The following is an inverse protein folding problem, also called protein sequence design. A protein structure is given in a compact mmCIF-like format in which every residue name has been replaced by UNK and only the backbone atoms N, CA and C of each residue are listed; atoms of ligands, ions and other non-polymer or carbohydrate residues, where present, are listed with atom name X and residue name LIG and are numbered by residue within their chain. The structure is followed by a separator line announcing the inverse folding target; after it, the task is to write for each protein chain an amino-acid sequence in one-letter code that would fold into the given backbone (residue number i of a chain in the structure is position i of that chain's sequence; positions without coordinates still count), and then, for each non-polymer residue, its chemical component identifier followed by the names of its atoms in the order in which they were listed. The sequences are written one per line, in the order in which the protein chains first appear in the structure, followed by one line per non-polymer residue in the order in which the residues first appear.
data_IF_979694425446
#
_entry.id   IF_979694425446
#
_cell.length_a   1.000
_cell.length_b   1.000
_cell.length_c   1.000
_cell.angle_alpha   90.00
_cell.angle_beta   90.00
_cell.angle_gamma   90.00
#
_symmetry.space_group_name_H-M   'P 1'
#
loop_
_entity.id
_entity.type
_entity.pdbx_description
1 polymer ?
#
# COMPACT_ATOMS: atom_id res chain seq x y z
N UNK A 1 12.10 19.17 -28.68
CA UNK A 1 10.89 18.89 -27.34
C UNK A 1 10.44 17.35 -27.74
N UNK A 2 10.55 16.38 -26.71
CA UNK A 2 9.78 15.27 -26.57
C UNK A 2 8.58 15.67 -26.67
N UNK A 3 7.72 15.43 -27.66
CA UNK A 3 6.07 15.36 -27.81
C UNK A 3 5.73 14.67 -26.95
N UNK A 4 4.49 15.27 -26.00
CA UNK A 4 3.86 14.79 -24.93
C UNK A 4 3.17 13.01 -25.27
N UNK A 5 2.93 12.69 -26.65
CA UNK A 5 2.63 11.47 -26.59
C UNK A 5 3.85 10.49 -26.40
N UNK A 6 5.17 11.09 -26.92
CA UNK A 6 6.50 9.87 -27.05
C UNK A 6 6.77 9.73 -25.50
N UNK A 7 6.51 11.14 -24.46
CA UNK A 7 6.84 10.85 -22.89
C UNK A 7 5.88 10.17 -22.80
N UNK A 8 4.94 9.74 -22.59
CA UNK A 8 4.01 8.93 -21.92
C UNK A 8 4.35 7.38 -23.07
N UNK A 9 4.49 7.38 -23.91
CA UNK A 9 5.36 6.15 -24.33
C UNK A 9 6.49 5.06 -23.91
N UNK A 10 6.93 6.28 -23.62
CA UNK A 10 8.46 6.10 -22.67
C UNK A 10 8.48 5.81 -21.47
N UNK A 11 7.32 6.40 -20.76
CA UNK A 11 6.82 6.03 -19.18
C UNK A 11 6.30 4.80 -19.29
N UNK A 12 5.49 4.01 -20.20
CA UNK A 12 4.26 2.81 -19.80
C UNK A 12 5.25 1.98 -20.41
N UNK A 13 6.65 2.01 -21.09
CA UNK A 13 7.68 1.40 -21.42
C UNK A 13 8.81 0.61 -20.41
N UNK A 14 9.32 2.01 -20.21
CA UNK A 14 10.29 1.38 -18.71
C UNK A 14 9.37 1.23 -17.44
N UNK A 15 8.42 1.49 -17.18
CA UNK A 15 7.31 1.11 -16.11
C UNK A 15 7.06 0.04 -16.33
N UNK A 16 6.69 -0.45 -17.33
CA UNK A 16 6.32 -1.78 -18.10
C UNK A 16 7.57 -2.79 -17.54
N UNK A 17 8.78 -2.93 -17.92
CA UNK A 17 9.99 -3.12 -18.04
C UNK A 17 10.40 -3.26 -16.39
N UNK A 18 10.22 -2.55 -15.73
CA UNK A 18 10.50 -2.16 -14.52
C UNK A 18 9.58 -2.98 -13.70
N UNK A 19 8.28 -2.95 -13.83
CA UNK A 19 7.15 -4.09 -13.25
C UNK A 19 7.84 -5.49 -13.50
N UNK A 20 7.77 -5.59 -14.76
CA UNK A 20 8.18 -7.26 -15.05
C UNK A 20 9.20 -7.82 -14.57
N UNK A 21 10.59 -6.95 -14.16
CA UNK A 21 11.77 -7.15 -13.11
C UNK A 21 11.02 -7.44 -11.97
N UNK A 22 10.38 -6.52 -11.33
CA UNK A 22 9.91 -6.38 -9.94
C UNK A 22 9.28 -7.92 -9.84
N UNK A 23 8.45 -8.22 -10.73
CA UNK A 23 7.49 -9.37 -10.62
C UNK A 23 8.42 -10.79 -11.07
N UNK A 24 9.55 -11.12 -11.37
CA UNK A 24 10.61 -11.88 -11.60
C UNK A 24 10.89 -11.73 -10.50
N UNK A 25 11.36 -10.68 -9.67
CA UNK A 25 12.31 -10.85 -8.73
C UNK A 25 11.32 -11.37 -7.15
N UNK A 26 9.93 -10.72 -7.52
CA UNK A 26 9.27 -11.30 -6.73
C UNK A 26 8.99 -12.84 -6.42
N UNK A 27 9.06 -13.60 -7.28
CA UNK A 27 8.69 -14.84 -7.90
C UNK A 27 10.05 -15.28 -7.85
N UNK A 28 11.23 -15.03 -7.60
CA UNK A 28 12.52 -15.55 -7.54
C UNK A 28 12.55 -15.82 -5.87
N UNK A 29 11.53 -14.54 -4.91
CA UNK A 29 11.97 -14.58 -3.82
C UNK A 29 11.03 -15.59 -3.19
N UNK A 30 9.66 -15.43 -3.96
CA UNK A 30 8.94 -16.59 -3.54
C UNK A 30 9.57 -18.05 -3.30
N UNK A 31 10.42 -18.55 -5.19
CA UNK A 31 10.73 -19.86 -4.89
C UNK A 31 11.91 -19.91 -4.08
N UNK A 32 13.06 -18.97 -3.61
CA UNK A 32 13.66 -18.85 -2.43
C UNK A 32 13.45 -19.44 -1.21
N UNK A 33 11.82 -18.87 -0.64
CA UNK A 33 11.07 -19.18 0.47
C UNK A 33 10.15 -20.82 0.72
N UNK A 34 10.62 -21.33 -0.61
CA UNK A 34 9.96 -22.65 -0.76
C UNK A 34 11.43 -23.75 -0.73
N UNK A 35 12.28 -23.23 -1.62
CA UNK A 35 13.60 -23.53 -1.81
C UNK A 35 14.26 -24.40 -0.48
N UNK A 36 14.31 -23.39 0.77
CA UNK A 36 14.86 -23.07 1.94
C UNK A 36 14.02 -23.31 3.39
N UNK A 37 12.88 -23.69 2.54
CA UNK A 37 11.60 -24.28 3.54
C UNK A 37 11.08 -23.94 4.53
N UNK A 38 11.60 -22.10 4.69
CA UNK A 38 10.62 -21.03 4.97
C UNK A 38 8.99 -21.21 4.38
N UNK A 39 8.68 -21.19 3.45
CA UNK A 39 7.52 -21.54 3.45
C UNK A 39 6.43 -22.56 4.20
N UNK A 40 7.55 -23.75 4.11
CA UNK A 40 6.75 -24.54 4.77
C UNK A 40 6.63 -24.13 6.60
N UNK A 41 7.51 -24.07 6.91
CA UNK A 41 7.45 -23.46 8.27
C UNK A 41 6.74 -22.64 8.81
N UNK A 42 6.38 -21.08 7.72
CA UNK A 42 5.17 -20.73 7.74
C UNK A 42 4.04 -21.37 7.87
N UNK A 43 3.66 -21.88 6.52
CA UNK A 43 2.47 -21.87 6.59
C UNK A 43 2.30 -23.01 6.35
N UNK A 44 2.42 -24.55 7.11
CA UNK A 44 2.40 -25.96 7.32
C UNK A 44 2.57 -26.01 9.04
N UNK A 45 3.93 -25.25 9.48
CA UNK A 45 4.54 -25.50 10.68
C UNK A 45 4.03 -24.21 11.32
N UNK A 46 2.90 -23.20 10.80
CA UNK A 46 2.36 -21.80 11.79
C UNK A 46 3.66 -21.08 12.19
N UNK A 47 4.96 -20.88 12.51
CA UNK A 47 6.03 -20.90 12.26
C UNK A 47 6.15 -18.98 11.87
N UNK A 48 5.17 -18.44 12.80
CA UNK A 48 5.08 -16.77 12.38
C UNK A 48 6.51 -16.19 13.22
N UNK A 49 6.76 -14.65 12.96
CA UNK A 49 7.23 -13.75 13.52
C UNK A 49 6.71 -13.32 14.59
N UNK A 50 6.78 -13.49 16.20
CA UNK A 50 5.80 -12.79 16.83
C UNK A 50 6.07 -11.42 16.74
N UNK A 51 5.11 -10.51 17.25
CA UNK A 51 4.76 -9.01 17.38
C UNK A 51 4.86 -8.24 18.55
N UNK A 52 5.87 -7.69 19.08
CA UNK A 52 5.73 -6.59 20.04
C UNK A 52 4.90 -6.05 19.66
N UNK A 53 3.47 -6.13 20.28
CA UNK A 53 2.86 -4.45 20.74
C UNK A 53 1.54 -4.42 20.49
N UNK A 54 1.00 -6.26 20.93
CA UNK A 54 -0.44 -6.83 20.86
C UNK A 54 -1.30 -6.31 19.81
N UNK A 55 -2.94 -6.59 19.89
CA UNK A 55 -3.69 -6.27 18.60
C UNK A 55 -3.60 -5.08 18.05
N UNK A 56 -3.63 -4.88 16.54
CA UNK A 56 -4.16 -3.80 15.90
C UNK A 56 -5.38 -3.17 16.57
N UNK A 57 -5.51 -1.82 16.52
CA UNK A 57 -6.71 -1.24 16.72
C UNK A 57 -8.25 -1.07 16.21
N UNK A 58 -9.50 -1.42 16.55
CA UNK A 58 -10.21 -1.47 15.20
C UNK A 58 -10.30 -0.43 14.22
N UNK A 59 -9.98 1.59 14.56
CA UNK A 59 -10.08 1.99 13.56
C UNK A 59 -8.97 2.24 12.62
N UNK A 60 -7.70 1.72 12.87
CA UNK A 60 -6.70 1.64 11.80
C UNK A 60 -6.89 0.86 11.10
N UNK A 61 -7.76 -0.45 11.43
CA UNK A 61 -7.91 -1.60 10.57
C UNK A 61 -8.99 -1.31 9.62
N UNK A 62 -10.22 -0.52 10.36
CA UNK A 62 -11.39 -0.24 9.20
C UNK A 62 -11.07 0.98 8.16
N UNK A 63 -10.20 2.02 8.84
CA UNK A 63 -9.12 2.85 7.79
C UNK A 63 -8.48 2.46 6.79
N UNK A 64 -7.83 1.01 6.78
CA UNK A 64 -7.31 0.44 5.62
C UNK A 64 -7.84 -0.73 5.14
N UNK A 65 -8.53 -0.97 5.52
CA UNK A 65 -10.07 -1.95 4.87
C UNK A 65 -10.59 -1.07 3.90
N UNK A 66 -10.96 0.07 3.78
CA UNK A 66 -11.69 1.19 2.84
C UNK A 66 -10.85 1.87 2.13
N UNK A 67 -9.58 1.78 2.71
CA UNK A 67 -8.54 2.45 1.61
C UNK A 67 -8.05 1.33 0.74
N UNK A 68 -7.89 0.07 0.88
CA UNK A 68 -7.88 -0.96 -0.10
C UNK A 68 -8.92 -1.03 -0.58
N UNK A 69 -10.16 -1.12 -0.70
CA UNK A 69 -11.67 -1.03 -1.11
C UNK A 69 -11.10 0.04 -2.18
N UNK A 70 -11.07 1.09 -2.10
CA UNK A 70 -11.37 2.51 -2.61
C UNK A 70 -9.71 2.00 -3.80
N UNK A 71 -8.27 1.90 -3.34
CA UNK A 71 -7.09 1.63 -4.43
C UNK A 71 -7.69 1.02 -5.25
N UNK A 72 -8.39 -0.14 -5.05
CA UNK A 72 -8.68 -1.29 -6.35
C UNK A 72 -9.72 -0.65 -7.19
N UNK A 73 -10.48 0.18 -6.16
CA UNK A 73 -11.10 0.89 -7.30
C UNK A 73 -10.83 2.44 -8.33
N UNK A 74 -9.87 2.58 -7.74
CA UNK A 74 -8.97 3.87 -8.14
C UNK A 74 -8.35 3.01 -9.54
N UNK A 75 -7.50 2.16 -8.74
CA UNK A 75 -7.04 0.69 -9.78
C UNK A 75 -7.49 0.66 -11.05
N UNK A 76 -8.90 0.32 -11.42
CA UNK A 76 -9.50 -0.44 -12.22
C UNK A 76 -9.77 0.98 -13.23
N UNK A 77 -10.67 1.94 -12.17
CA UNK A 77 -10.79 3.64 -12.87
C UNK A 77 -9.87 4.03 -13.35
N UNK A 78 -8.61 3.86 -13.00
CA UNK A 78 -7.69 4.60 -13.62
C UNK A 78 -7.20 3.89 -15.08
N UNK A 79 -7.01 2.75 -15.34
CA UNK A 79 -6.74 2.07 -16.20
C UNK A 79 -7.57 2.13 -17.14
N UNK A 80 -9.05 1.67 -16.68
CA UNK A 80 -10.12 1.61 -17.68
C UNK A 80 -10.09 3.45 -18.74
N UNK A 81 -9.73 4.27 -17.58
CA UNK A 81 -9.48 5.84 -18.06
C UNK A 81 -8.16 5.71 -19.30
N UNK A 82 -7.61 5.33 -19.00
CA UNK A 82 -6.59 5.04 -19.77
C UNK A 82 -6.51 4.19 -20.93
N UNK A 83 -6.87 3.00 -20.67
CA UNK A 83 -6.87 1.92 -21.85
C UNK A 83 -8.40 1.55 -21.90
N UNK A 84 -9.30 2.03 -22.39
CA UNK A 84 -11.10 1.94 -22.97
C UNK A 84 -10.73 0.73 -23.35
N UNK A 85 -10.78 -0.59 -23.01
CA UNK A 85 -10.99 -2.09 -23.54
C UNK A 85 -12.74 -2.33 -23.94
N UNK A 86 -13.72 -1.34 -23.46
CA UNK A 86 -14.72 -1.33 -24.31
C UNK A 86 -15.70 0.12 -24.44
N UNK A 87 -16.72 0.28 -25.26
CA UNK A 87 -17.18 1.42 -25.83
C UNK A 87 -17.99 1.83 -24.59
N UNK A 88 -18.15 3.25 -24.16
CA UNK A 88 -19.16 3.95 -23.81
C UNK A 88 -18.98 3.68 -21.89
N UNK A 89 -18.11 3.44 -21.44
CA UNK A 89 -17.82 2.96 -19.98
C UNK A 89 -17.00 4.32 -19.36
N UNK A 90 -16.41 4.68 -20.33
CA UNK A 90 -15.54 6.02 -19.35
C UNK A 90 -16.05 7.18 -19.08
N UNK A 91 -17.31 7.21 -19.24
CA UNK A 91 -18.25 8.29 -18.25
C UNK A 91 -18.28 7.66 -16.83
N UNK A 92 -18.53 6.47 -16.53
CA UNK A 92 -19.07 6.00 -15.68
C UNK A 92 -17.60 5.74 -14.52
N UNK A 93 -16.86 4.74 -14.97
CA UNK A 93 -15.58 5.08 -14.42
C UNK A 93 -14.94 6.07 -14.10
N UNK A 94 -14.98 7.28 -14.67
CA UNK A 94 -14.39 8.61 -14.20
C UNK A 94 -15.19 8.64 -13.39
N UNK A 95 -16.76 8.68 -12.78
CA UNK A 95 -17.71 8.91 -11.24
C UNK A 95 -17.22 7.70 -10.45
N UNK A 96 -16.90 6.60 -11.26
CA UNK A 96 -15.75 5.66 -9.94
C UNK A 96 -14.86 6.21 -9.42
N UNK A 97 -13.79 6.73 -10.39
CA UNK A 97 -12.69 7.20 -10.00
C UNK A 97 -12.44 8.47 -8.88
N UNK A 98 -13.92 9.10 -9.35
CA UNK A 98 -13.81 10.30 -8.17
C UNK A 98 -14.89 10.20 -7.60
N UNK A 99 -15.42 9.16 -7.10
CA UNK A 99 -15.84 8.67 -5.59
C UNK A 99 -14.99 8.06 -4.96
N UNK A 100 -14.03 7.77 -5.64
CA UNK A 100 -12.62 6.64 -4.99
C UNK A 100 -11.94 7.86 -4.63
N UNK A 101 -11.76 8.46 -5.26
CA UNK A 101 -10.57 9.92 -4.83
C UNK A 101 -11.15 10.42 -3.77
N UNK A 102 -12.28 10.63 -3.37
CA UNK A 102 -12.67 11.45 -2.11
C UNK A 102 -12.65 10.66 -1.06
N UNK A 103 -13.04 9.62 -0.89
CA UNK A 103 -13.10 8.18 -0.10
C UNK A 103 -11.32 8.12 0.16
N UNK A 104 -10.59 8.38 -0.73
CA UNK A 104 -9.07 8.40 0.01
C UNK A 104 -8.53 9.45 0.14
N UNK A 105 -9.08 10.66 -0.10
CA UNK A 105 -8.70 11.79 0.32
C UNK A 105 -9.06 12.24 1.77
N UNK A 106 -10.24 11.67 2.21
CA UNK A 106 -11.06 11.43 2.95
C UNK A 106 -10.16 10.64 4.10
N UNK A 107 -10.20 9.94 4.24
CA UNK A 107 -9.88 8.29 4.84
C UNK A 107 -8.09 9.25 5.00
N UNK A 108 -7.18 9.77 4.06
CA UNK A 108 -5.51 9.84 4.71
C UNK A 108 -5.81 11.10 5.45
N UNK A 109 -6.71 12.20 5.16
CA UNK A 109 -7.15 13.61 6.13
C UNK A 109 -7.55 13.11 7.84
N UNK A 110 -8.29 11.74 7.83
CA UNK A 110 -8.71 11.12 9.34
C UNK A 110 -7.42 10.20 9.59
N UNK A 111 -6.74 9.65 9.03
CA UNK A 111 -6.06 8.73 9.16
C UNK A 111 -4.93 9.93 9.58
N UNK A 112 -3.89 10.85 9.13
CA UNK A 112 -3.05 11.54 9.68
C UNK A 112 -3.78 12.28 10.98
N UNK A 113 -4.76 12.88 11.11
CA UNK A 113 -5.70 13.49 12.07
C UNK A 113 -4.91 12.15 13.61
N UNK A 114 -5.25 11.12 12.67
CA UNK A 114 -5.73 10.10 14.09
C UNK A 114 -3.93 9.77 14.13
N UNK A 115 -3.39 10.06 13.49
CA UNK A 115 -1.53 9.54 13.93
C UNK A 115 -1.20 10.63 15.03
N UNK A 116 -1.51 12.01 14.87
CA UNK A 116 -1.06 13.17 15.66
C UNK A 116 -1.79 13.43 16.28
N UNK A 117 -3.13 13.62 16.12
CA UNK A 117 -4.40 13.66 17.75
C UNK A 117 -4.86 13.03 18.46
N UNK A 118 -4.55 12.05 18.11
CA UNK A 118 -5.05 10.89 18.94
C UNK A 118 -4.62 10.96 20.22
N UNK A 119 -4.66 10.24 21.46
CA UNK A 119 -3.66 10.44 22.26
C UNK A 119 -2.68 8.93 22.69
N UNK A 120 -2.61 8.38 21.62
CA UNK A 120 -1.79 6.71 21.61
C UNK A 120 -0.49 7.59 20.72
N UNK A 121 -0.50 8.34 19.73
CA UNK A 121 0.30 9.63 18.40
C UNK A 121 1.38 8.23 17.86
N UNK A 122 0.20 7.40 17.28
CA UNK A 122 0.98 6.02 16.47
C UNK A 122 1.99 6.99 15.33
N UNK A 123 2.20 7.97 15.15
CA UNK A 123 3.12 8.31 14.10
C UNK A 123 4.66 7.95 14.62
N UNK A 124 4.66 8.20 16.01
CA UNK A 124 6.00 7.85 16.50
C UNK A 124 6.40 6.08 16.21
N UNK A 125 5.36 5.25 16.53
CA UNK A 125 5.81 3.58 15.61
C UNK A 125 6.29 3.50 14.41
N UNK A 126 6.09 4.62 13.33
CA UNK A 126 6.74 4.80 12.29
C UNK A 126 7.95 5.70 11.84
N UNK A 127 8.82 6.11 13.18
CA UNK A 127 9.82 7.17 13.27
C UNK A 127 11.00 6.23 13.01
N UNK A 128 12.02 6.66 12.10
CA UNK A 128 13.12 5.59 11.78
C UNK A 128 13.70 6.03 12.98
N UNK A 129 14.09 4.94 13.61
CA UNK A 129 15.16 5.33 14.62
C UNK A 129 16.63 4.74 14.46
N UNK A 130 18.51 5.47 14.64
CA UNK A 130 19.48 5.31 14.85
C UNK A 130 19.37 3.40 14.44
N UNK A 131 18.79 2.49 15.65
CA UNK A 131 19.02 1.07 16.08
C UNK A 131 17.87 0.61 14.17
N UNK A 132 16.98 1.13 13.72
CA UNK A 132 16.66 0.68 12.01
C UNK A 132 17.75 0.75 11.11
N UNK A 133 18.21 1.79 11.11
CA UNK A 133 19.20 2.29 9.99
C UNK A 133 20.21 1.11 10.46
N UNK A 134 20.63 0.91 11.43
CA UNK A 134 21.92 0.04 11.76
C UNK A 134 21.40 -1.44 11.56
N UNK A 135 19.92 -1.80 11.52
CA UNK A 135 19.53 -3.14 11.38
C UNK A 135 19.29 -3.29 9.98
N UNK A 136 18.87 -2.37 8.79
CA UNK A 136 18.33 -2.24 7.75
C UNK A 136 19.19 -3.38 6.86
N UNK A 137 20.69 -3.55 6.68
CA UNK A 137 21.20 -3.95 5.80
C UNK A 137 21.05 -5.77 6.56
N UNK A 138 20.96 -6.04 7.75
CA UNK A 138 20.57 -7.07 8.48
C UNK A 138 19.25 -7.40 7.96
N UNK A 139 18.08 -6.83 7.91
CA UNK A 139 16.90 -7.44 7.13
C UNK A 139 16.73 -7.60 5.93
N UNK A 140 17.79 -6.55 4.63
CA UNK A 140 18.18 -7.13 3.44
C UNK A 140 18.96 -8.24 3.63
N UNK A 141 19.49 -8.30 3.88
CA UNK A 141 20.61 -9.94 4.15
C UNK A 141 19.74 -11.13 3.87
N UNK A 142 18.80 -10.98 5.30
CA UNK A 142 17.81 -11.68 5.27
C UNK A 142 16.78 -11.97 4.22
N UNK A 143 16.23 -10.92 3.48
CA UNK A 143 15.17 -10.75 2.15
C UNK A 143 15.87 -11.80 1.28
N UNK A 144 17.29 -11.37 0.86
CA UNK A 144 17.93 -12.25 0.08
C UNK A 144 18.66 -13.62 0.64
N UNK A 145 17.74 -14.27 1.50
CA UNK A 145 18.20 -15.62 1.87
C UNK A 145 20.35 -15.74 2.64
N UNK A 146 20.77 -14.69 2.55
CA UNK A 146 22.19 -14.81 3.28
C UNK A 146 21.99 -15.10 4.42
N UNK A 147 20.95 -14.22 5.33
CA UNK A 147 20.39 -14.48 7.01
C UNK A 147 19.57 -15.91 6.98
N UNK A 148 19.76 -16.22 8.13
CA UNK A 148 18.78 -17.47 8.51
C UNK A 148 17.35 -17.17 9.10
N UNK A 149 17.81 -16.27 9.88
CA UNK A 149 16.81 -15.52 10.77
C UNK A 149 16.91 -14.31 10.43
N UNK A 150 15.25 -13.46 10.38
CA UNK A 150 15.03 -11.37 10.39
C UNK A 150 15.66 -11.26 12.02
N UNK A 151 16.45 -10.08 12.04
CA UNK A 151 16.65 -9.50 13.26
C UNK A 151 15.56 -8.99 14.13
N UNK A 152 15.45 -9.27 15.57
CA UNK A 152 14.47 -9.13 16.35
C UNK A 152 14.17 -7.37 16.40
N UNK A 153 13.11 -6.57 15.95
CA UNK A 153 12.55 -5.30 15.43
C UNK A 153 11.45 -5.01 16.24
N UNK A 154 11.23 -4.71 17.07
CA UNK A 154 9.94 -4.35 17.72
C UNK A 154 8.46 -4.94 16.60
N UNK A 155 7.54 -3.93 16.99
CA UNK A 155 6.46 -3.77 16.09
C UNK A 155 6.38 -3.62 14.55
N UNK A 156 6.94 -2.57 14.09
CA UNK A 156 7.21 -2.80 12.31
C UNK A 156 8.62 -2.47 12.42
N UNK A 157 9.29 -3.39 11.71
CA UNK A 157 10.74 -3.21 10.60
C UNK A 157 10.99 -2.04 9.97
N UNK A 158 12.36 -1.78 9.93
CA UNK A 158 12.88 -0.69 9.01
C UNK A 158 11.85 -0.53 7.46
N UNK A 159 11.60 -1.88 6.72
CA UNK A 159 11.50 -2.08 5.44
C UNK A 159 9.63 -1.27 5.95
N UNK A 160 8.94 -2.04 6.78
CA UNK A 160 7.61 -1.37 6.93
C UNK A 160 7.01 -0.18 7.61
N UNK A 161 7.91 0.40 8.43
CA UNK A 161 8.37 1.67 8.51
C UNK A 161 8.33 2.95 7.08
N UNK A 162 9.25 2.27 6.26
CA UNK A 162 9.41 3.18 5.12
C UNK A 162 8.68 2.84 4.35
N UNK A 163 8.06 1.94 4.17
CA UNK A 163 6.39 1.71 3.25
C UNK A 163 5.41 3.30 3.59
N UNK A 164 5.43 3.22 5.45
CA UNK A 164 4.46 3.97 5.61
C UNK A 164 4.73 5.66 5.08
N UNK A 165 6.26 5.67 5.32
CA UNK A 165 6.98 7.02 4.95
C UNK A 165 6.75 7.72 3.48
N UNK A 166 7.00 6.56 2.83
CA UNK A 166 7.10 6.66 1.43
C UNK A 166 5.52 6.70 0.40
N UNK A 167 4.33 6.16 1.04
CA UNK A 167 3.11 6.13 0.80
C UNK A 167 2.20 7.55 0.87
N UNK A 168 2.61 7.99 1.82
CA UNK A 168 1.77 9.38 2.59
C UNK A 168 2.07 10.56 1.66
N UNK A 169 3.32 10.49 1.45
CA UNK A 169 3.85 11.76 0.16
C UNK A 169 3.06 11.54 -1.15
N UNK A 170 3.20 10.06 -1.44
CA UNK A 170 2.80 9.72 -2.52
C UNK A 170 1.23 10.21 -2.67
N UNK A 171 0.46 9.74 -1.75
CA UNK A 171 -0.78 9.88 -2.02
C UNK A 171 -1.09 11.85 -1.37
N UNK A 172 -0.51 12.10 -1.29
CA UNK A 172 -0.79 13.96 -0.88
C UNK A 172 -0.35 14.78 -2.35
N UNK A 173 0.39 13.77 -3.37
CA UNK A 173 1.03 14.45 -4.36
C UNK A 173 -0.38 13.58 -5.23
N UNK A 174 -0.42 12.51 -5.39
CA UNK A 174 -1.79 11.85 -5.98
C UNK A 174 -3.12 12.77 -6.15
N UNK A 175 -3.22 13.18 -4.86
CA UNK A 175 -4.35 13.73 -4.51
C UNK A 175 -4.58 15.02 -4.98
N UNK A 176 -3.19 16.15 -5.39
CA UNK A 176 -3.33 17.13 -5.70
C UNK A 176 -2.81 17.02 -7.44
N UNK A 177 -2.44 16.32 -7.68
CA UNK A 177 -2.41 16.21 -8.97
C UNK A 177 -4.14 15.50 -9.59
N UNK A 178 -4.55 14.63 -8.83
CA UNK A 178 -5.85 14.12 -9.03
C UNK A 178 -7.04 16.00 -9.13
N UNK A 179 -6.93 16.44 -8.39
CA UNK A 179 -7.49 17.35 -7.99
C UNK A 179 -7.53 18.50 -9.35
N UNK A 180 -6.13 18.57 -9.82
CA UNK A 180 -5.76 19.48 -10.77
C UNK A 180 -6.11 18.53 -12.44
N UNK A 181 -6.37 17.43 -12.41
CA UNK A 181 -6.82 17.19 -13.39
C UNK A 181 -8.60 16.90 -13.62
N UNK A 182 -8.87 17.29 -12.32
CA UNK A 182 -10.98 17.09 -12.13
C UNK A 182 -10.98 18.38 -13.40
N UNK A 183 -11.74 17.53 -14.23
CA UNK A 183 -12.50 18.17 -15.75
C UNK A 183 -14.18 18.63 -14.99
N UNK A 184 -15.12 18.18 -14.27
CA UNK A 184 -16.32 18.21 -13.39
C UNK A 184 -16.28 19.29 -13.03
N UNK A 185 -16.87 20.22 -13.04
CA UNK A 185 -17.01 20.71 -11.64
C UNK A 185 -17.40 20.56 -10.70
N UNK A 186 -17.08 20.62 -9.39
CA UNK A 186 -17.66 19.94 -7.93
C UNK A 186 -18.72 20.02 -7.70
N UNK A 187 -19.78 19.54 -7.27
CA UNK A 187 -20.69 20.12 -7.39
C UNK A 187 -20.88 21.79 -6.64
N UNK A 188 -20.05 21.90 -5.82
CA UNK A 188 -20.14 22.97 -4.70
C UNK A 188 -19.73 24.48 -5.15
N UNK A 189 -19.04 24.07 -6.54
CA UNK A 189 -18.20 25.16 -7.29
C UNK A 189 -18.93 25.41 -8.57
N UNK A 190 -20.14 24.91 -8.71
CA UNK A 190 -20.89 25.62 -9.96
C UNK A 190 -22.03 26.97 -9.74
N UNK A 191 -22.09 27.05 -8.05
CA UNK A 191 -23.30 27.88 -8.06
C UNK A 191 -22.81 28.78 -6.96
N UNK A 192 -21.32 28.95 -6.30
CA UNK A 192 -20.33 30.30 -5.79
C UNK A 192 -19.72 31.12 -7.01
N UNK A 193 -20.21 32.08 -6.88
CA UNK A 193 -19.65 33.11 -7.78
C UNK A 193 -19.08 33.75 -7.26
N UNK A 194 -17.72 32.96 -6.91
CA UNK A 194 -16.39 34.55 -6.66
C UNK A 194 -16.21 35.33 -7.08
N UNK A 195 -16.61 36.06 -6.72
CA UNK A 195 -16.62 37.79 -7.20
C UNK A 195 -16.72 37.80 -8.57
N UNK A 196 -18.24 37.36 -9.21
CA UNK A 196 -19.17 37.64 -10.58
C UNK A 196 -18.43 36.58 -11.73
N UNK A 197 -17.41 35.64 -11.53
CA UNK A 197 -16.78 34.77 -12.43
C UNK A 197 -17.47 33.08 -11.86
N UNK A 198 -17.74 32.38 -13.13
CA UNK A 198 -18.81 31.45 -13.29
C UNK A 198 -17.72 30.34 -12.86
N UNK A 199 -18.04 29.82 -11.91
CA UNK A 199 -17.85 28.13 -11.44
C UNK A 199 -16.43 27.84 -11.84
N UNK A 200 -15.68 28.05 -9.91
CA UNK A 200 -14.51 27.88 -10.35
C UNK A 200 -14.28 26.22 -9.95
N UNK A 201 -13.30 25.30 -11.05
CA UNK A 201 -13.20 23.70 -11.24
C UNK A 201 -12.06 23.54 -9.99
N UNK A 202 -11.14 22.52 -9.42
CA UNK A 202 -10.16 22.37 -8.70
C UNK A 202 -9.18 22.21 -9.59
N UNK A 203 -9.36 22.17 -10.99
CA UNK A 203 -8.24 22.24 -12.20
C UNK A 203 -8.18 23.68 -11.57
N UNK A 204 -9.07 25.30 -12.22
CA UNK A 204 -9.13 26.12 -12.07
C UNK A 204 -8.00 26.62 -10.94
N UNK A 205 -8.51 26.26 -10.12
CA UNK A 205 -7.28 26.82 -8.58
C UNK A 205 -5.70 26.01 -8.53
N UNK A 206 -5.97 25.25 -8.75
CA UNK A 206 -4.56 24.13 -8.63
C UNK A 206 -3.84 24.35 -9.80
N UNK A 207 -3.89 24.60 -10.90
CA UNK A 207 -3.20 24.97 -12.63
C UNK A 207 -3.33 26.12 -12.44
N UNK A 208 -4.20 27.27 -11.87
CA UNK A 208 -3.90 28.42 -11.60
C UNK A 208 -2.96 28.81 -10.25
N UNK A 209 -2.98 28.19 -9.67
CA UNK A 209 -1.80 28.67 -8.31
C UNK A 209 -0.29 28.11 -9.28
N UNK A 210 0.10 26.92 -9.70
CA UNK A 210 1.13 27.00 -10.26
C UNK A 210 1.14 27.06 -11.40
N UNK A 211 0.59 27.91 -12.56
CA UNK A 211 0.73 28.56 -13.56
C UNK A 211 0.68 29.99 -13.33
N UNK A 212 0.20 30.82 -12.28
CA UNK A 212 0.65 32.17 -11.83
C UNK A 212 2.01 31.99 -10.71
N UNK A 213 2.72 30.89 -10.15
CA UNK A 213 3.45 30.94 -9.18
C UNK A 213 4.88 30.55 -10.13
N UNK A 214 4.79 29.46 -10.79
CA UNK A 214 6.14 28.32 -11.33
C UNK A 214 6.43 28.62 -12.94
N UNK A 215 5.40 28.08 -13.67
CA UNK A 215 5.19 28.05 -15.05
C UNK A 215 4.84 28.62 -15.72
N UNK A 216 4.34 29.84 -15.36
CA UNK A 216 3.69 30.84 -16.62
C UNK A 216 2.82 30.59 -17.54
N UNK A 217 2.40 29.33 -17.42
CA UNK A 217 1.45 28.87 -18.42
C UNK A 217 0.23 27.43 -17.88
N UNK A 218 -0.83 27.59 -18.01
CA UNK A 218 -1.71 26.87 -17.14
C UNK A 218 -1.83 25.83 -18.61
N UNK A 219 -1.53 25.54 -19.74
CA UNK A 219 -1.60 24.23 -20.50
C UNK A 219 0.17 23.51 -20.08
N UNK A 220 0.88 24.44 -19.66
CA UNK A 220 2.05 23.40 -19.07
C UNK A 220 2.04 23.09 -17.57
N UNK A 221 1.58 23.59 -16.93
CA UNK A 221 0.80 22.80 -15.36
C UNK A 221 -0.24 21.78 -15.66
N UNK A 222 -1.22 21.96 -16.34
CA UNK A 222 -2.32 21.00 -16.20
C UNK A 222 -1.25 19.63 -17.41
N UNK A 223 0.10 20.08 -18.39
CA UNK A 223 0.52 18.84 -18.51
C UNK A 223 1.55 18.41 -17.30
N UNK A 224 1.89 18.99 -16.74
CA UNK A 224 2.97 18.24 -15.42
C UNK A 224 1.77 17.56 -14.41
N UNK A 225 0.90 18.44 -14.18
CA UNK A 225 -0.41 17.32 -13.04
C UNK A 225 -0.41 16.16 -13.92
N UNK A 226 -0.62 16.18 -15.55
CA UNK A 226 -0.91 14.80 -16.15
C UNK A 226 0.10 13.88 -15.48
N UNK A 227 1.32 14.08 -16.12
CA UNK A 227 2.50 13.38 -15.88
C UNK A 227 3.06 12.89 -14.71
N UNK A 228 2.87 13.76 -14.00
CA UNK A 228 3.24 13.59 -12.04
C UNK A 228 2.29 12.51 -11.53
N UNK A 229 0.80 12.72 -12.00
CA UNK A 229 -0.04 11.64 -11.58
C UNK A 229 -0.07 10.62 -12.28
N UNK A 230 0.39 10.66 -13.22
CA UNK A 230 0.13 8.80 -14.21
C UNK A 230 1.71 8.02 -13.68
N UNK A 231 3.26 9.21 -13.22
CA UNK A 231 4.01 8.33 -13.06
C UNK A 231 3.94 7.82 -11.59
N UNK A 232 3.31 8.53 -10.65
CA UNK A 232 3.02 8.41 -8.96
C UNK A 232 1.97 7.15 -9.42
N UNK A 233 1.31 6.73 -10.26
CA UNK A 233 0.29 5.95 -10.57
C UNK A 233 1.33 4.45 -10.35
N UNK A 234 1.97 4.50 -11.69
CA UNK A 234 3.21 3.37 -11.49
C UNK A 234 3.74 2.93 -10.25
N UNK A 235 4.15 3.89 -9.94
CA UNK A 235 4.60 3.75 -8.40
C UNK A 235 3.94 2.94 -7.06
N UNK A 236 2.60 4.02 -7.24
CA UNK A 236 1.76 3.04 -6.74
C UNK A 236 1.30 1.21 -6.72
N UNK A 237 1.41 1.08 -8.42
CA UNK A 237 1.42 -0.10 -8.91
C UNK A 237 2.53 -1.26 -8.14
N UNK A 238 3.36 -0.60 -8.47
CA UNK A 238 4.36 -1.33 -7.73
C UNK A 238 4.93 -1.62 -6.73
N UNK A 239 4.86 -0.46 -5.47
CA UNK A 239 4.90 -0.71 -4.11
C UNK A 239 3.83 -1.83 -3.21
N UNK A 240 2.35 -1.33 -3.99
CA UNK A 240 1.70 -2.12 -3.59
C UNK A 240 1.49 -3.36 -3.69
N UNK A 241 2.05 -4.06 -4.93
CA UNK A 241 2.37 -5.36 -5.35
C UNK A 241 3.49 -5.72 -4.61
N UNK A 242 4.72 -5.31 -3.81
CA UNK A 242 5.77 -5.32 -3.14
C UNK A 242 5.27 -5.25 -1.90
N UNK A 243 4.10 -4.88 -1.38
CA UNK A 243 3.28 -4.57 -0.19
C UNK A 243 2.69 -5.57 0.47
N UNK A 244 1.70 -6.15 -0.78
CA UNK A 244 1.05 -7.04 -0.96
C UNK A 244 1.82 -8.63 -0.46
N UNK A 245 2.34 -8.49 -1.36
CA UNK A 245 3.54 -9.45 -1.43
C UNK A 245 4.59 -10.43 0.30
N UNK A 246 4.71 -9.33 0.66
CA UNK A 246 5.56 -9.22 1.65
C UNK A 246 3.96 -9.22 2.73
N UNK A 247 3.22 -8.89 2.90
CA UNK A 247 2.45 -9.07 3.84
C UNK A 247 2.05 -10.23 3.64
N UNK A 248 1.18 -11.00 2.63
CA UNK A 248 1.42 -12.48 2.75
C UNK A 248 2.78 -13.49 3.04
N UNK A 249 3.74 -12.85 2.40
CA UNK A 249 4.54 -14.29 2.49
C UNK A 249 5.98 -14.08 3.99
N UNK A 250 5.73 -12.95 4.53
CA UNK A 250 6.48 -12.32 5.79
C UNK A 250 5.23 -12.61 6.96
N UNK A 251 4.36 -12.45 6.83
CA UNK A 251 3.58 -11.50 8.28
C UNK A 251 2.32 -11.73 7.61
N UNK A 252 1.65 -12.82 7.38
CA UNK A 252 0.42 -13.58 7.27
C UNK A 252 -0.49 -13.56 8.20
N UNK A 253 -0.28 -13.42 9.40
CA UNK A 253 -1.24 -13.48 10.70
C UNK A 253 -1.44 -12.16 10.69
N UNK A 254 -0.53 -10.97 10.64
CA UNK A 254 -0.53 -9.72 10.44
C UNK A 254 -1.48 -9.13 9.46
N UNK A 255 -1.62 -9.95 8.03
CA UNK A 255 -2.51 -9.50 6.99
C UNK A 255 -3.77 -10.02 7.39
N UNK A 256 -3.92 -11.16 8.22
CA UNK A 256 -5.60 -11.46 8.53
C UNK A 256 -6.10 -10.93 9.61
N UNK A 257 -5.53 -10.53 10.73
CA UNK A 257 -5.92 -9.71 11.26
C UNK A 257 -6.53 -7.94 11.16
N UNK A 258 -5.45 -7.09 9.61
CA UNK A 258 -6.21 -6.29 8.96
C UNK A 258 -7.29 -6.21 8.42
N UNK A 259 -7.61 -7.61 7.95
CA UNK A 259 -8.93 -7.75 7.67
C UNK A 259 -10.29 -8.44 8.56
N UNK A 260 -9.49 -8.62 9.29
CA UNK A 260 -10.56 -9.12 10.74
C UNK A 260 -10.68 -10.79 10.62
N UNK A 261 -9.58 -11.19 10.04
CA UNK A 261 -9.39 -12.82 10.04
C UNK A 261 -8.64 -13.37 10.95
N UNK A 262 -8.57 -13.05 12.11
CA UNK A 262 -7.74 -13.21 13.12
C UNK A 262 -8.46 -14.62 14.04
N UNK A 263 -9.52 -14.60 13.49
CA UNK A 263 -10.01 -16.00 14.05
C UNK A 263 -9.72 -17.19 13.46
N UNK A 264 -9.11 -16.93 12.40
CA UNK A 264 -8.25 -18.42 11.79
C UNK A 264 -7.02 -18.47 12.16
N UNK A 265 -6.42 -17.65 12.08
CA UNK A 265 -4.67 -17.70 13.10
C UNK A 265 -4.98 -18.37 14.30
N UNK A 266 -5.96 -17.98 15.30
CA UNK A 266 -6.31 -18.75 16.34
C UNK A 266 -6.50 -20.30 16.12
N UNK A 267 -7.63 -20.31 15.44
CA UNK A 267 -7.77 -21.84 15.08
C UNK A 267 -6.57 -22.92 14.71
N UNK A 268 -5.89 -22.26 13.88
CA UNK A 268 -4.36 -22.54 13.70
C UNK A 268 -3.42 -22.79 14.56
N UNK A 269 -3.35 -22.10 15.31
CA UNK A 269 -2.55 -21.82 16.66
C UNK A 269 -2.50 -23.08 17.66
N UNK A 270 -3.82 -23.40 17.82
CA UNK A 270 -4.95 -24.51 18.96
C UNK A 270 -4.71 -25.60 17.93
N UNK A 271 -4.82 -25.72 16.54
CA UNK A 271 -4.63 -27.29 16.52
C UNK A 271 -3.28 -27.83 15.84
N UNK A 272 -2.46 -27.18 16.12
CA UNK A 272 -1.15 -27.05 15.70
C UNK A 272 -0.13 -27.31 17.42
N UNK A 273 -0.73 -26.40 18.50
CA UNK A 273 -0.78 -27.23 20.26
C UNK A 273 -1.26 -28.91 19.79
N UNK A 274 -2.32 -29.26 19.59
CA UNK A 274 -2.92 -30.44 19.89
C UNK A 274 -2.06 -30.73 19.00
N UNK A 275 -1.32 -31.09 18.38
CA UNK A 275 -0.74 -31.89 17.30
C UNK A 275 0.29 -32.09 18.25
N UNK A 276 1.24 -30.93 18.34
CA UNK A 276 2.44 -31.29 19.53
C UNK A 276 2.37 -32.26 20.61
N UNK A 277 1.23 -31.73 21.76
CA UNK A 277 0.44 -31.84 22.67
C UNK A 277 0.31 -33.92 22.45
N UNK A 278 0.23 -34.29 21.36
CA UNK A 278 0.10 -35.47 20.76
C UNK A 278 1.17 -36.26 21.08
N UNK A 279 1.94 -35.95 19.91
CA UNK A 279 3.21 -35.88 19.46
C UNK A 279 4.13 -36.17 21.36
N UNK A 280 4.09 -35.62 22.08
CA UNK A 280 5.14 -35.75 23.35
C UNK A 280 4.54 -36.57 24.43
N UNK A 281 3.64 -37.58 24.18
CA UNK A 281 3.16 -38.86 25.35
C UNK A 281 4.04 -40.30 25.22
N UNK A 282 4.81 -39.96 25.86
CA UNK A 282 6.09 -40.94 26.14
C UNK A 282 4.84 -42.49 25.98
N UNK A 283 5.71 -43.04 25.37
CA UNK A 283 5.18 -44.27 25.48
C UNK A 283 6.16 -45.07 26.91
N UNK A 284 5.10 -44.96 27.88
CA UNK A 284 5.99 -45.33 29.35
C UNK A 284 5.18 -46.38 29.76
N UNK A 285 5.44 -47.53 29.64
CA UNK A 285 5.49 -48.11 31.31
C UNK A 285 4.50 -49.64 30.86
N UNK A 286 4.71 -50.61 30.42
CA UNK A 286 4.57 -52.14 30.62
C UNK A 286 5.70 -51.96 31.76
N UNK A 287 5.16 -52.06 32.98
CA UNK A 287 6.06 -52.68 33.99
C UNK A 287 5.70 -53.94 34.33
N UNK A 288 6.16 -54.71 34.39
CA UNK A 288 6.10 -56.72 34.86
C UNK A 288 6.33 -56.12 36.24
N UNK A 289 5.13 -56.75 36.84
CA UNK A 289 4.84 -57.41 37.89
C UNK A 289 4.36 -58.51 37.98
N UNK A 290 5.41 -59.70 37.77
CA UNK A 290 5.24 -61.12 38.31
C UNK A 290 5.15 -61.07 39.84
#
# INVERSE_FOLDING_TARGET
MIGLTQLNVWIDVVFTLLYGVIVIALCGHFLGNILTGRAKRRFVGWEWPHHEGGPIPAAPKLMHFQHVVAMIALAISGMYIRFPFYNGGRSVMRWVHYVAMVIVIGNLAVRLWYAFSSRRRDYREFAITKRDIITAPKVILYYIFVKPSKPHLGKYNVMQKSTYIIFVPLLIIQAITGLALLTYPVPFTQTVTYFGHAGVTGRDVIVGLWAGSLLGSTDLAGWYARTIHYVVNWLFIVLTTIHVYLSVTEDFPAFLDFFGLSFIEKKEEEDHHVELGHSEVPATASSDHA
#
